data_IF_434237311987
#
_entry.id   IF_434237311987
#
_cell.length_a   1.000
_cell.length_b   1.000
_cell.length_c   1.000
_cell.angle_alpha   90.00
_cell.angle_beta   90.00
_cell.angle_gamma   90.00
#
_symmetry.space_group_name_H-M   'P 1'
#
loop_
_entity.id
_entity.type
_entity.pdbx_description
1 polymer ?
#
# COMPACT_ATOMS: atom_id res chain seq x y z
N UNK A 1 -7.80 19.70 -12.30
CA UNK A 1 -6.40 19.82 -12.20
C UNK A 1 -5.33 20.03 -11.35
N UNK A 2 -5.54 21.18 -10.71
CA UNK A 2 -5.03 21.85 -9.40
C UNK A 2 -5.17 21.30 -8.36
N UNK A 3 -6.63 21.08 -8.11
CA UNK A 3 -7.35 20.34 -6.70
C UNK A 3 -6.77 19.33 -6.44
N UNK A 4 -6.25 18.36 -7.69
CA UNK A 4 -5.64 16.98 -6.87
C UNK A 4 -4.41 17.80 -6.68
N UNK A 5 -3.36 18.14 -7.51
CA UNK A 5 -2.62 18.43 -7.10
C UNK A 5 -2.17 19.46 -5.83
N UNK A 6 -2.67 20.14 -5.74
CA UNK A 6 -3.28 20.77 -4.03
C UNK A 6 -3.24 19.52 -3.23
N UNK A 7 -4.31 18.63 -2.86
CA UNK A 7 -4.69 17.76 -2.24
C UNK A 7 -3.09 16.97 -1.83
N UNK A 8 -2.99 16.38 -2.90
CA UNK A 8 -1.46 15.54 -3.10
C UNK A 8 -0.52 16.26 -1.99
N UNK A 9 0.00 17.54 -2.21
CA UNK A 9 1.04 18.57 -1.49
C UNK A 9 0.12 18.62 0.29
N UNK A 10 -0.41 18.95 0.28
CA UNK A 10 -1.47 18.46 1.51
C UNK A 10 -1.58 17.68 2.32
N UNK A 11 -1.69 16.30 1.23
CA UNK A 11 -1.21 15.44 2.45
C UNK A 11 0.06 15.00 2.66
N UNK A 12 1.34 15.25 1.94
CA UNK A 12 2.35 15.08 2.14
C UNK A 12 2.82 16.09 3.40
N UNK A 13 2.28 17.11 3.23
CA UNK A 13 2.48 17.76 4.44
C UNK A 13 1.73 17.47 5.98
N UNK A 14 0.92 17.40 6.09
CA UNK A 14 0.10 17.02 7.13
C UNK A 14 0.46 15.56 7.58
N UNK A 15 1.76 14.10 6.84
CA UNK A 15 1.80 13.40 6.83
C UNK A 15 3.42 13.69 7.66
N UNK A 16 3.57 14.35 6.88
CA UNK A 16 5.31 15.05 7.59
C UNK A 16 5.09 15.60 9.10
N UNK A 17 4.07 16.34 9.08
CA UNK A 17 3.84 16.83 10.37
C UNK A 17 3.59 16.06 11.40
N UNK A 18 3.11 14.87 11.45
CA UNK A 18 2.58 14.38 12.18
C UNK A 18 2.98 13.20 12.31
N UNK A 19 4.04 12.98 11.62
CA UNK A 19 5.48 11.90 11.86
C UNK A 19 6.42 12.75 12.80
N UNK A 20 6.52 14.27 12.36
CA UNK A 20 7.39 14.93 13.41
C UNK A 20 7.12 15.16 14.76
N UNK A 21 5.77 15.27 14.77
CA UNK A 21 4.91 15.43 16.16
C UNK A 21 5.28 14.11 16.94
N UNK A 22 5.12 13.32 16.03
CA UNK A 22 5.28 11.75 17.13
C UNK A 22 6.86 11.70 17.36
N UNK A 23 7.70 11.73 16.24
CA UNK A 23 9.12 11.77 16.89
C UNK A 23 9.48 12.91 18.15
N UNK A 24 8.96 13.94 18.11
CA UNK A 24 8.73 14.88 19.52
C UNK A 24 8.55 13.96 20.47
N UNK A 25 7.34 13.68 20.27
CA UNK A 25 6.58 12.96 21.70
C UNK A 25 7.34 11.47 21.94
N UNK A 26 8.11 10.71 20.76
CA UNK A 26 8.80 9.85 21.42
C UNK A 26 10.37 10.75 21.80
N UNK A 27 10.90 11.70 21.21
CA UNK A 27 11.71 12.26 22.10
C UNK A 27 11.76 12.35 23.67
N UNK A 28 10.48 12.91 24.13
CA UNK A 28 9.84 13.25 25.24
C UNK A 28 9.42 12.28 26.15
N UNK A 29 9.51 10.67 25.52
CA UNK A 29 9.28 9.62 26.17
C UNK A 29 10.93 9.02 26.36
N UNK A 30 11.87 9.04 25.59
CA UNK A 30 13.01 8.34 25.51
C UNK A 30 13.80 9.21 26.93
N UNK A 31 13.45 10.75 27.46
CA UNK A 31 14.05 11.56 28.55
C UNK A 31 13.36 10.98 29.40
N UNK A 32 12.25 10.11 29.97
CA UNK A 32 11.91 9.75 30.84
C UNK A 32 12.33 8.83 31.34
N UNK A 33 12.39 8.17 33.13
CA UNK A 33 12.63 7.41 34.00
C UNK A 33 12.40 5.56 33.21
N UNK A 34 11.35 5.91 32.18
CA UNK A 34 11.66 4.05 31.59
C UNK A 34 11.98 4.63 29.89
N UNK A 35 12.69 5.36 29.53
CA UNK A 35 13.34 5.23 28.19
C UNK A 35 14.07 4.16 28.22
N UNK A 36 13.96 4.32 26.30
CA UNK A 36 14.21 2.76 25.78
C UNK A 36 15.12 3.59 24.76
N UNK A 37 16.10 2.48 24.31
CA UNK A 37 17.27 2.69 23.05
C UNK A 37 15.76 2.66 21.75
N UNK A 38 14.91 1.91 21.98
CA UNK A 38 13.97 1.77 20.86
C UNK A 38 13.23 2.80 20.61
N UNK A 39 12.75 3.90 21.54
CA UNK A 39 11.88 4.93 21.54
C UNK A 39 13.11 5.90 20.76
N UNK A 40 14.43 6.15 20.75
CA UNK A 40 15.21 6.92 19.76
C UNK A 40 15.37 6.37 18.32
N UNK A 41 15.07 4.96 17.88
CA UNK A 41 14.77 4.66 17.28
C UNK A 41 13.58 4.94 16.49
N UNK A 42 12.66 5.62 17.07
CA UNK A 42 11.37 5.40 16.69
C UNK A 42 11.36 7.46 16.32
N UNK A 43 11.90 8.07 17.10
CA UNK A 43 12.61 9.39 16.61
C UNK A 43 12.76 9.73 16.02
N UNK A 44 14.13 8.38 14.75
CA UNK A 44 14.43 8.63 13.42
C UNK A 44 13.74 8.16 12.70
N UNK A 45 13.04 6.81 13.26
CA UNK A 45 11.98 6.41 11.96
C UNK A 45 11.32 7.19 11.52
N UNK A 46 10.27 7.91 12.06
CA UNK A 46 9.07 8.51 12.15
C UNK A 46 8.90 9.72 11.18
N UNK A 47 9.81 10.87 11.17
CA UNK A 47 10.22 11.65 9.90
C UNK A 47 10.74 10.93 8.92
N UNK A 48 11.22 10.09 9.05
CA UNK A 48 11.79 9.23 7.24
C UNK A 48 10.44 8.81 6.88
N UNK A 49 9.36 8.15 7.98
CA UNK A 49 8.42 7.96 7.12
C UNK A 49 7.37 8.74 6.85
N UNK A 50 7.74 9.98 7.16
CA UNK A 50 6.93 11.45 7.39
C UNK A 50 7.04 11.73 5.49
N UNK A 51 8.26 11.39 5.37
CA UNK A 51 8.85 11.73 4.19
C UNK A 51 8.59 11.07 3.02
N UNK A 52 8.31 9.97 3.49
CA UNK A 52 8.22 8.68 2.00
C UNK A 52 6.97 9.18 1.12
N UNK A 53 5.67 9.83 1.73
CA UNK A 53 4.96 10.23 0.43
C UNK A 53 5.47 11.00 -0.77
N UNK A 54 6.13 12.25 0.06
CA UNK A 54 6.68 13.06 -0.78
C UNK A 54 7.80 12.62 -1.79
N UNK A 55 8.92 11.53 -1.33
CA UNK A 55 9.53 10.87 -2.23
C UNK A 55 9.13 10.46 -3.28
N UNK A 56 7.86 9.73 -2.55
CA UNK A 56 6.94 8.69 -4.06
C UNK A 56 6.32 9.85 -5.03
N UNK A 57 5.94 10.64 -4.30
CA UNK A 57 5.77 11.62 -5.42
C UNK A 57 6.52 11.91 -6.40
N UNK A 58 7.81 12.69 -6.31
CA UNK A 58 8.78 13.41 -6.80
C UNK A 58 9.10 11.86 -7.69
N UNK A 59 9.55 10.94 -7.25
CA UNK A 59 10.10 9.39 -7.97
C UNK A 59 8.97 9.27 -9.14
N UNK A 60 7.56 9.11 -8.87
CA UNK A 60 6.92 9.44 -9.76
C UNK A 60 7.30 10.05 -10.86
N UNK A 61 7.07 11.67 -10.40
CA UNK A 61 6.90 12.71 -11.52
C UNK A 61 8.18 12.32 -12.07
N UNK A 62 9.73 12.23 -11.94
CA UNK A 62 11.07 11.41 -12.26
C UNK A 62 11.02 10.57 -13.26
N UNK A 63 9.70 9.46 -13.42
CA UNK A 63 9.92 8.64 -14.09
C UNK A 63 8.65 9.16 -15.42
N UNK A 64 7.81 9.53 -15.14
CA UNK A 64 6.54 10.16 -16.12
C UNK A 64 7.60 11.48 -16.85
N UNK A 65 8.92 12.30 -16.48
CA UNK A 65 9.26 13.26 -17.09
C UNK A 65 10.66 12.14 -18.08
N UNK A 66 11.20 11.10 -17.54
CA UNK A 66 12.68 10.79 -18.49
C UNK A 66 11.42 9.75 -19.48
N UNK A 67 10.24 9.30 -19.04
CA UNK A 67 9.36 8.60 -20.12
C UNK A 67 8.85 10.04 -20.86
N UNK A 68 8.59 11.26 -21.19
CA UNK A 68 8.24 11.92 -22.03
C UNK A 68 9.38 12.49 -22.85
N UNK A 69 10.60 12.51 -22.37
CA UNK A 69 11.91 12.45 -22.52
C UNK A 69 12.15 11.60 -24.10
N UNK A 70 12.06 10.15 -23.41
CA UNK A 70 12.52 9.33 -24.53
C UNK A 70 11.55 9.44 -25.79
N UNK A 71 10.24 9.86 -25.48
CA UNK A 71 9.00 9.87 -26.19
C UNK A 71 9.39 10.94 -27.60
N UNK A 72 9.50 11.79 -26.84
CA UNK A 72 9.93 12.92 -27.53
C UNK A 72 11.09 13.04 -28.37
N UNK A 73 12.22 12.14 -27.80
CA UNK A 73 13.20 12.37 -28.78
C UNK A 73 13.07 10.75 -29.61
N UNK A 74 12.30 9.91 -29.14
CA UNK A 74 11.68 8.76 -30.21
C UNK A 74 11.11 9.44 -31.31
N UNK A 75 10.15 10.38 -31.01
CA UNK A 75 9.60 11.30 -31.81
C UNK A 75 10.14 11.60 -33.30
N UNK A 76 11.43 11.65 -33.49
CA UNK A 76 12.39 11.51 -34.47
C UNK A 76 12.51 10.20 -34.95
N UNK A 77 12.29 8.71 -34.40
CA UNK A 77 13.05 7.66 -34.96
C UNK A 77 11.48 6.35 -34.70
N UNK A 78 10.74 6.53 -35.03
CA UNK A 78 9.37 6.16 -34.50
C UNK A 78 9.42 4.67 -35.19
N UNK A 79 9.99 3.85 -34.74
CA UNK A 79 9.22 2.29 -34.42
C UNK A 79 8.50 1.97 -33.54
N UNK A 80 7.44 1.18 -33.05
CA UNK A 80 6.20 0.85 -32.24
C UNK A 80 7.02 0.19 -31.76
N UNK A 81 7.27 0.34 -30.30
CA UNK A 81 7.79 -0.63 -29.74
C UNK A 81 6.36 -1.34 -28.72
N UNK A 82 6.03 -2.42 -28.79
CA UNK A 82 4.47 -3.12 -28.44
C UNK A 82 4.34 -2.97 -27.43
N UNK A 83 2.79 -2.81 -26.88
CA UNK A 83 2.54 -2.53 -25.24
C UNK A 83 2.86 -3.33 -24.55
N UNK A 84 3.78 -2.99 -23.59
CA UNK A 84 4.37 -3.78 -22.31
C UNK A 84 3.00 -4.30 -21.54
N UNK A 85 3.02 -5.88 -22.20
CA UNK A 85 2.13 -6.40 -21.21
C UNK A 85 1.97 -6.49 -19.64
N UNK A 86 1.59 -5.58 -18.74
CA UNK A 86 1.50 -5.94 -17.43
C UNK A 86 1.39 -7.63 -17.37
N UNK A 87 2.17 -8.13 -16.57
CA UNK A 87 1.80 -9.22 -15.53
C UNK A 87 0.26 -9.30 -15.33
N UNK A 88 -0.86 -10.01 -15.83
CA UNK A 88 -2.18 -10.23 -15.02
C UNK A 88 -1.17 -10.52 -13.74
N UNK A 89 -2.11 -9.89 -12.51
CA UNK A 89 -1.99 -10.47 -11.03
C UNK A 89 -2.22 -11.44 -11.37
N UNK A 90 -1.17 -12.70 -10.40
CA UNK A 90 -1.61 -14.13 -10.75
C UNK A 90 -2.83 -13.90 -9.33
N UNK A 91 -3.74 -14.75 -9.72
CA UNK A 91 -4.65 -14.76 -9.22
C UNK A 91 -3.78 -15.98 -7.66
N UNK A 92 -3.99 -15.38 -6.39
CA UNK A 92 -3.52 -16.30 -5.24
C UNK A 92 -3.77 -17.89 -5.59
N UNK A 93 -3.73 -19.02 -6.07
CA UNK A 93 -3.68 -19.99 -5.61
C UNK A 93 -4.46 -20.04 -4.29
N UNK A 94 -5.28 -20.84 -3.82
CA UNK A 94 -5.59 -20.95 -2.12
C UNK A 94 -4.38 -21.93 -2.13
N UNK A 95 -3.75 -21.45 -1.05
CA UNK A 95 -3.10 -22.57 -0.47
C UNK A 95 -3.42 -23.92 -0.18
N UNK A 96 -2.50 -25.50 -1.03
CA UNK A 96 -3.14 -26.20 -0.98
C UNK A 96 -2.57 -26.57 0.06
N UNK A 97 -3.83 -26.69 1.49
CA UNK A 97 -3.55 -27.44 2.58
C UNK A 97 -3.37 -28.96 2.51
N UNK A 98 -2.52 -29.36 2.83
CA UNK A 98 -2.15 -30.62 2.55
C UNK A 98 -3.81 -31.38 3.04
N UNK A 99 -3.33 -32.47 2.11
CA UNK A 99 -4.57 -33.29 2.05
C UNK A 99 -5.14 -33.91 3.39
N UNK A 100 -5.13 -33.65 4.21
CA UNK A 100 -5.98 -33.64 5.45
C UNK A 100 -7.66 -33.54 5.59
N UNK A 101 -8.77 -35.04 5.30
CA UNK A 101 -10.13 -34.45 5.34
C UNK A 101 -10.27 -33.98 7.00
N UNK A 102 -9.93 -32.59 7.13
CA UNK A 102 -10.86 -32.36 8.15
C UNK A 102 -11.97 -32.63 8.62
N UNK A 103 -12.88 -33.17 9.07
CA UNK A 103 -13.84 -33.52 8.99
C UNK A 103 -14.70 -32.75 9.79
N UNK A 104 -14.41 -31.87 10.55
CA UNK A 104 -14.72 -30.60 11.62
C UNK A 104 -15.31 -29.70 10.16
N UNK A 105 -14.05 -28.74 9.43
CA UNK A 105 -14.63 -27.97 8.01
C UNK A 105 -15.27 -28.77 6.84
N UNK A 106 -15.39 -30.09 6.78
CA UNK A 106 -16.53 -30.46 6.07
C UNK A 106 -17.77 -30.65 6.33
N UNK A 107 -18.29 -30.82 8.01
CA UNK A 107 -18.95 -30.87 8.51
C UNK A 107 -19.54 -28.95 8.61
N UNK A 108 -18.82 -28.11 8.92
CA UNK A 108 -18.49 -26.81 8.64
C UNK A 108 -19.36 -26.27 7.48
N UNK A 109 -18.65 -26.72 6.44
CA UNK A 109 -18.93 -26.07 5.07
C UNK A 109 -20.88 -26.63 4.64
N UNK A 110 -20.90 -27.79 5.10
CA UNK A 110 -22.26 -28.04 4.95
C UNK A 110 -23.12 -27.35 5.70
N UNK A 111 -23.10 -26.89 7.31
CA UNK A 111 -23.62 -26.14 7.76
C UNK A 111 -24.11 -24.72 6.98
N UNK A 112 -23.12 -24.07 6.52
CA UNK A 112 -23.18 -22.63 5.65
C UNK A 112 -24.13 -22.94 4.56
N UNK A 113 -23.52 -24.04 4.06
CA UNK A 113 -24.27 -24.68 2.56
C UNK A 113 -25.72 -24.63 2.79
N UNK A 114 -26.38 -25.37 4.07
CA UNK A 114 -27.78 -25.27 4.10
C UNK A 114 -28.38 -24.25 5.10
N UNK A 115 -27.37 -23.11 5.78
CA UNK A 115 -28.25 -21.85 5.83
C UNK A 115 -28.40 -20.87 4.50
N UNK A 116 -27.39 -21.30 3.53
CA UNK A 116 -27.04 -20.04 2.41
C UNK A 116 -28.48 -20.62 1.09
N UNK A 117 -28.94 -22.13 1.67
CA UNK A 117 -29.76 -22.21 1.17
C UNK A 117 -30.73 -22.19 1.38
N UNK A 118 -31.27 -22.34 2.60
CA UNK A 118 -32.41 -21.65 3.53
C UNK A 118 -32.55 -19.95 3.24
N UNK A 119 -31.60 -19.03 3.19
CA UNK A 119 -31.21 -17.52 2.79
C UNK A 119 -31.43 -17.29 1.61
N UNK A 120 -31.00 -18.36 0.66
CA UNK A 120 -31.59 -17.98 -1.40
C UNK A 120 -33.19 -18.52 -1.00
N UNK A 121 -33.83 -19.32 -0.43
CA UNK A 121 -35.27 -19.69 -0.27
C UNK A 121 -36.06 -18.89 0.04
N UNK A 122 -35.80 -17.94 1.03
CA UNK A 122 -36.13 -17.32 1.90
C UNK A 122 -36.47 -15.71 1.24
N UNK A 123 -35.89 -15.51 0.21
CA UNK A 123 -35.66 -13.98 -0.37
C UNK A 123 -36.46 -14.79 -1.66
N UNK A 124 -38.00 -13.17 -1.88
CA UNK A 124 -38.37 -13.40 -2.74
C UNK A 124 -38.19 -13.06 -3.99
#
# INVERSE_FOLDING_TARGET
MIVRRLAVVVACVVSLAGACLLAWWQWNRYESASGSWQNLGYVLQWPLFGLFPAFMVWRIRRLRARESEERTGAGSAAVAEPPRRLPSPRRPEPPVTADQPDDELAAYNQYLAELNAKESHDRP
#
